data_IF_905231910802
#
_entry.id   IF_905231910802
#
_cell.length_a   1.000
_cell.length_b   1.000
_cell.length_c   1.000
_cell.angle_alpha   90.00
_cell.angle_beta   90.00
_cell.angle_gamma   90.00
#
_symmetry.space_group_name_H-M   'P 1'
#
loop_
_entity.id
_entity.type
_entity.pdbx_description
1 polymer ?
#
# COMPACT_ATOMS: atom_id res chain seq x y z
N UNK A 1 -9.70 -13.44 2.68
CA UNK A 1 -8.68 -13.05 3.79
C UNK A 1 -6.97 -13.42 3.21
N UNK A 2 -6.18 -12.90 2.62
CA UNK A 2 -5.07 -13.38 2.20
C UNK A 2 -4.67 -12.60 1.02
N UNK A 3 -5.84 -12.09 -0.11
CA UNK A 3 -6.13 -12.16 -1.17
C UNK A 3 -4.75 -10.45 -1.69
N UNK A 4 -4.93 -10.87 -2.47
CA UNK A 4 -3.69 -9.60 -3.61
C UNK A 4 -5.07 -9.27 -4.56
N UNK A 5 -5.50 -7.75 -4.16
CA UNK A 5 -6.35 -7.19 -5.65
C UNK A 5 -5.83 -6.13 -6.07
N UNK A 6 -5.67 -6.24 -7.72
CA UNK A 6 -5.53 -5.23 -8.07
C UNK A 6 -6.52 -4.45 -8.60
N UNK A 7 -6.21 -2.69 -8.67
CA UNK A 7 -7.08 -1.96 -9.24
C UNK A 7 -6.37 -1.00 -10.49
N UNK A 8 -6.99 -1.57 -11.17
CA UNK A 8 -6.43 -0.98 -12.72
C UNK A 8 -7.49 -0.05 -13.09
N UNK A 9 -6.88 0.71 -14.26
CA UNK A 9 -7.79 1.68 -15.24
C UNK A 9 -6.81 2.74 -15.55
N UNK A 10 -7.35 3.83 -16.48
CA UNK A 10 -6.66 5.18 -16.82
C UNK A 10 -6.09 5.81 -15.71
N UNK A 11 -5.26 6.82 -16.15
CA UNK A 11 -4.78 8.25 -15.54
C UNK A 11 -6.35 8.91 -15.66
N UNK A 12 -6.22 9.43 -14.05
CA UNK A 12 -7.32 10.24 -13.72
C UNK A 12 -8.50 9.36 -13.63
N UNK A 13 -8.65 7.68 -13.88
CA UNK A 13 -10.06 7.01 -13.63
C UNK A 13 -10.69 7.22 -11.95
N UNK A 14 -9.98 7.49 -11.36
CA UNK A 14 -10.62 7.87 -9.81
C UNK A 14 -9.66 6.61 -8.62
N UNK A 15 -8.69 6.21 -9.45
CA UNK A 15 -8.15 5.01 -8.55
C UNK A 15 -7.24 5.60 -7.36
N UNK A 16 -6.73 6.84 -6.97
CA UNK A 16 -5.72 6.94 -5.94
C UNK A 16 -6.94 8.00 -5.08
N UNK A 17 -7.95 8.73 -5.88
CA UNK A 17 -9.22 9.27 -5.07
C UNK A 17 -9.96 8.22 -4.20
N UNK A 18 -10.15 7.35 -4.61
CA UNK A 18 -10.78 5.76 -3.92
C UNK A 18 -9.77 5.32 -2.78
N UNK A 19 -8.30 5.71 -3.10
CA UNK A 19 -7.26 5.14 -1.79
C UNK A 19 -7.54 6.10 -0.81
N UNK A 20 -7.80 7.57 -0.74
CA UNK A 20 -7.31 8.61 -0.12
C UNK A 20 -8.72 8.58 0.62
N UNK A 21 -10.06 7.85 0.14
CA UNK A 21 -10.89 8.28 0.68
C UNK A 21 -11.50 7.25 1.99
N UNK A 22 -10.54 5.66 1.22
CA UNK A 22 -10.83 4.50 2.23
C UNK A 22 -9.98 4.79 3.77
N UNK A 23 -8.90 5.20 3.22
CA UNK A 23 -7.50 5.85 4.44
C UNK A 23 -7.88 6.93 4.84
N UNK A 24 -8.95 8.16 4.80
CA UNK A 24 -9.68 9.08 5.12
C UNK A 24 -8.66 10.12 5.28
N UNK A 25 -7.49 10.22 4.30
CA UNK A 25 -6.59 11.30 3.82
C UNK A 25 -7.33 12.41 3.40
N UNK A 26 -8.88 11.82 2.41
CA UNK A 26 -10.03 13.08 2.12
C UNK A 26 -11.38 12.37 2.61
N UNK A 27 -12.20 13.21 2.80
CA UNK A 27 -13.36 13.38 3.40
C UNK A 27 -14.24 12.49 2.21
N UNK A 28 -14.89 11.36 2.55
CA UNK A 28 -15.75 11.15 1.29
C UNK A 28 -16.98 11.82 1.54
N UNK A 29 -18.16 12.05 -0.15
CA UNK A 29 -18.94 12.14 0.57
C UNK A 29 -20.22 11.71 0.17
N UNK A 30 -19.84 10.07 0.59
CA UNK A 30 -21.37 9.45 0.58
C UNK A 30 -20.81 7.83 0.80
N UNK A 31 -21.47 6.73 0.29
CA UNK A 31 -21.28 5.51 0.47
C UNK A 31 -20.70 5.37 2.57
N UNK A 32 -20.76 3.95 1.82
CA UNK A 32 -19.92 3.41 3.50
C UNK A 32 -19.22 2.14 3.21
N UNK A 33 -18.19 1.86 4.43
CA UNK A 33 -17.31 1.63 3.99
C UNK A 33 -17.21 0.13 5.38
N UNK A 34 -16.90 -0.55 5.31
CA UNK A 34 -16.89 -2.07 6.02
C UNK A 34 -15.64 -2.45 5.94
N UNK A 35 -14.84 -2.90 7.20
CA UNK A 35 -13.84 -2.91 7.67
C UNK A 35 -13.52 -4.44 8.55
N UNK A 36 -13.32 -5.68 8.05
CA UNK A 36 -13.39 -6.60 9.38
C UNK A 36 -14.91 -6.87 9.52
N UNK A 37 -15.80 -7.18 8.98
CA UNK A 37 -17.42 -7.32 9.29
C UNK A 37 -17.71 -5.79 9.64
N UNK A 38 -17.29 -4.95 10.30
CA UNK A 38 -17.45 -3.99 10.88
C UNK A 38 -17.90 -2.61 10.30
N UNK A 39 -18.96 -1.71 9.88
CA UNK A 39 -18.77 -0.27 9.46
C UNK A 39 -18.37 0.42 10.40
N UNK A 40 -17.30 1.39 9.01
CA UNK A 40 -16.41 2.10 9.98
C UNK A 40 -16.28 3.53 9.26
N UNK A 41 -16.41 4.38 9.82
CA UNK A 41 -15.95 5.91 9.41
C UNK A 41 -14.78 6.84 10.50
N UNK A 42 -13.82 6.52 9.83
CA UNK A 42 -12.61 7.44 10.33
C UNK A 42 -12.33 8.99 10.42
N UNK A 43 -12.35 9.45 11.27
CA UNK A 43 -11.78 10.67 11.38
C UNK A 43 -10.93 11.11 10.71
N UNK A 44 -9.63 10.51 9.89
CA UNK A 44 -8.39 11.34 9.60
C UNK A 44 -7.98 9.64 9.58
N UNK A 45 -6.63 9.89 8.74
CA UNK A 45 -5.23 9.08 8.32
C UNK A 45 -4.85 8.65 9.71
N UNK A 46 -4.61 8.92 10.82
CA UNK A 46 -3.95 8.43 11.28
C UNK A 46 -5.03 7.06 12.49
N UNK A 47 -6.76 7.32 12.46
CA UNK A 47 -7.29 6.44 12.86
C UNK A 47 -8.02 5.31 12.38
N UNK A 48 -7.71 5.54 10.79
CA UNK A 48 -7.73 4.36 9.77
C UNK A 48 -6.14 3.43 9.63
N UNK A 49 -4.96 4.05 10.12
CA UNK A 49 -3.39 3.32 10.48
C UNK A 49 -3.94 2.35 11.55
N UNK A 50 -4.69 3.01 12.90
CA UNK A 50 -4.53 2.41 13.71
C UNK A 50 -5.90 1.19 13.81
N UNK A 51 -6.95 1.36 13.32
CA UNK A 51 -7.54 0.35 12.52
C UNK A 51 -6.77 -0.86 11.79
N UNK A 52 -5.60 -0.50 11.25
CA UNK A 52 -5.03 -1.73 10.54
C UNK A 52 -4.48 -1.42 9.07
N UNK A 53 -5.13 -0.61 8.77
CA UNK A 53 -4.68 0.02 7.38
C UNK A 53 -3.68 0.65 7.14
N UNK A 54 -2.68 0.46 6.18
CA UNK A 54 -0.80 0.90 5.67
C UNK A 54 -1.26 1.10 4.35
N UNK A 55 -0.64 2.42 4.24
CA UNK A 55 -0.48 2.78 2.54
C UNK A 55 0.95 2.96 2.10
N UNK A 56 1.01 2.84 1.52
CA UNK A 56 2.23 2.98 0.37
C UNK A 56 1.79 4.21 -0.16
N UNK A 57 1.73 5.35 -0.66
CA UNK A 57 1.99 6.49 -1.59
C UNK A 57 2.81 6.54 -2.69
N UNK A 58 2.05 6.67 -3.71
CA UNK A 58 3.48 7.25 -4.50
C UNK A 58 4.51 8.47 -4.07
N UNK A 59 4.28 9.26 -3.28
CA UNK A 59 5.17 10.03 -2.89
C UNK A 59 5.62 9.56 -1.78
N UNK A 60 5.87 8.32 -1.46
CA UNK A 60 6.63 7.54 -0.44
C UNK A 60 6.33 8.12 0.78
N UNK A 61 5.97 9.35 1.23
CA UNK A 61 5.78 10.14 2.33
C UNK A 61 6.79 9.97 3.70
N UNK A 62 8.59 9.69 3.40
CA UNK A 62 9.19 9.79 3.97
C UNK A 62 9.76 11.06 4.24
N UNK A 63 10.62 11.68 5.56
CA UNK A 63 11.10 12.16 5.72
C UNK A 63 12.80 12.38 5.40
N UNK A 64 13.27 12.76 4.46
CA UNK A 64 14.48 12.84 3.95
C UNK A 64 16.00 12.92 5.34
N UNK A 65 15.35 13.94 5.96
CA UNK A 65 16.72 14.42 7.03
C UNK A 65 16.82 13.41 8.35
N UNK A 66 15.53 12.55 8.32
CA UNK A 66 15.30 11.18 9.94
C UNK A 66 15.80 9.81 9.05
N UNK A 67 16.84 8.83 9.92
CA UNK A 67 17.07 7.59 9.62
C UNK A 67 16.14 6.56 9.51
N UNK A 68 16.44 5.51 9.16
CA UNK A 68 15.32 4.55 8.79
C UNK A 68 13.93 4.17 10.12
N UNK A 69 14.53 4.14 10.87
CA UNK A 69 14.27 3.87 12.81
C UNK A 69 12.95 5.11 12.59
N UNK A 70 13.13 6.40 12.63
CA UNK A 70 12.52 7.33 12.79
C UNK A 70 11.42 7.47 12.01
N UNK A 71 11.84 7.15 10.51
CA UNK A 71 10.95 7.57 9.30
C UNK A 71 9.93 6.29 9.58
N UNK A 72 10.02 4.71 10.09
CA UNK A 72 9.01 3.59 10.28
C UNK A 72 8.16 4.36 11.62
N UNK A 73 8.96 4.65 12.62
CA UNK A 73 7.78 5.22 13.79
C UNK A 73 7.96 6.52 13.67
N UNK A 74 7.50 7.82 12.70
CA UNK A 74 7.28 9.06 12.70
C UNK A 74 5.63 8.62 12.80
N UNK A 75 5.64 9.71 14.19
CA UNK A 75 3.68 9.87 14.95
C UNK A 75 3.19 8.27 15.56
N UNK A 76 4.41 7.38 15.76
CA UNK A 76 3.84 6.36 16.16
C UNK A 76 5.54 5.74 16.99
N UNK A 77 5.70 7.13 17.53
CA UNK A 77 7.61 6.45 18.28
C UNK A 77 7.28 5.82 19.44
N UNK A 78 8.11 4.86 19.91
CA UNK A 78 7.98 4.00 21.23
C UNK A 78 8.43 4.53 22.35
N UNK A 79 7.64 5.15 23.32
CA UNK A 79 7.74 5.81 24.56
C UNK A 79 8.74 4.71 25.56
N UNK A 80 9.60 5.05 26.26
CA UNK A 80 10.27 4.18 27.41
C UNK A 80 9.81 4.67 29.03
N UNK A 81 10.00 6.18 28.87
CA UNK A 81 9.02 6.44 29.91
C UNK A 81 8.16 7.74 29.89
N UNK A 82 6.78 7.35 30.23
CA UNK A 82 5.85 8.80 29.84
C UNK A 82 6.03 9.50 31.44
N UNK A 83 6.63 10.72 31.20
CA UNK A 83 6.37 11.81 32.15
C UNK A 83 5.79 13.01 32.17
N UNK A 84 4.44 12.78 31.16
CA UNK A 84 3.68 14.17 30.73
C UNK A 84 4.46 14.64 29.47
N UNK A 85 4.84 15.97 29.55
CA UNK A 85 5.28 16.78 28.66
C UNK A 85 6.75 16.48 28.16
N UNK A 86 7.31 15.55 29.27
CA UNK A 86 8.58 15.00 29.27
C UNK A 86 9.03 13.57 28.80
N UNK A 87 8.28 13.07 27.67
CA UNK A 87 8.36 11.61 27.32
C UNK A 87 10.00 11.25 27.19
N UNK A 88 10.54 10.13 27.27
CA UNK A 88 11.66 9.87 26.53
C UNK A 88 11.52 8.50 25.75
N UNK A 89 11.67 8.79 24.59
CA UNK A 89 11.61 8.01 23.45
C UNK A 89 12.45 6.78 23.69
N UNK A 90 12.06 5.54 23.15
CA UNK A 90 12.87 4.16 23.12
C UNK A 90 13.36 3.76 22.10
N UNK A 91 14.74 4.56 21.44
CA UNK A 91 15.51 4.35 20.29
C UNK A 91 15.65 3.01 20.36
N UNK A 92 15.97 2.45 21.75
CA UNK A 92 16.17 0.88 20.80
C UNK A 92 15.44 -0.20 20.64
N UNK A 93 14.43 0.27 21.32
CA UNK A 93 13.18 -0.48 20.30
C UNK A 93 12.55 -0.64 19.37
N UNK A 94 12.72 1.04 19.27
CA UNK A 94 12.10 1.51 17.87
C UNK A 94 13.74 0.77 16.80
N UNK A 95 14.04 1.06 17.11
CA UNK A 95 15.48 -0.01 16.26
C UNK A 95 15.58 -1.89 16.05
N UNK A 96 15.11 -1.89 17.21
CA UNK A 96 14.69 -3.81 17.09
C UNK A 96 13.75 -3.87 16.27
N UNK A 97 12.73 -2.64 16.11
CA UNK A 97 11.28 -3.98 15.37
C UNK A 97 11.31 -3.20 14.34
N UNK A 98 12.54 -2.44 13.61
CA UNK A 98 12.55 -1.64 12.59
C UNK A 98 13.55 -2.99 12.13
N UNK A 99 14.60 -3.77 12.19
CA UNK A 99 15.56 -4.69 12.10
C UNK A 99 14.32 -5.96 11.66
N UNK A 100 13.50 -6.04 12.82
CA UNK A 100 12.25 -7.14 12.16
C UNK A 100 11.19 -7.08 11.40
N UNK A 101 10.93 -5.77 11.04
CA UNK A 101 10.41 -5.67 10.21
C UNK A 101 10.90 -5.78 8.44
N UNK A 102 11.80 -5.16 8.51
CA UNK A 102 13.05 -5.21 7.42
C UNK A 102 13.28 -6.94 6.86
N UNK A 103 13.44 -8.12 8.29
CA UNK A 103 13.60 -9.00 8.20
C UNK A 103 12.53 -9.67 7.19
N UNK A 104 11.47 -9.47 7.64
CA UNK A 104 9.54 -9.83 7.57
C UNK A 104 9.19 -9.59 6.51
N UNK A 105 9.88 -8.45 5.41
CA UNK A 105 9.67 -8.53 4.61
C UNK A 105 10.78 -8.66 3.25
N UNK A 106 11.94 -8.93 3.59
CA UNK A 106 13.29 -9.47 3.16
C UNK A 106 13.77 -8.07 2.86
N UNK A 107 13.60 -7.22 3.09
CA UNK A 107 14.40 -5.73 3.10
C UNK A 107 15.72 -5.70 3.20
N UNK A 108 16.66 -5.66 2.88
CA UNK A 108 18.20 -5.39 2.84
C UNK A 108 18.75 -4.10 3.04
N UNK A 109 18.86 -3.08 3.96
CA UNK A 109 19.72 -2.11 3.93
C UNK A 109 20.91 -2.22 4.62
N UNK A 110 21.97 -1.51 3.78
CA UNK A 110 23.28 -2.10 4.71
C UNK A 110 23.27 -1.46 6.12
N UNK A 111 22.85 0.10 5.96
CA UNK A 111 23.01 0.22 7.35
C UNK A 111 21.59 1.45 7.66
N UNK A 112 20.91 0.89 8.53
CA UNK A 112 19.63 1.66 8.72
C UNK A 112 19.92 2.91 9.81
N UNK A 113 20.88 3.49 10.28
CA UNK A 113 21.42 4.92 10.57
C UNK A 113 21.51 5.93 9.67
N UNK A 114 21.61 5.90 8.39
CA UNK A 114 21.79 6.42 6.96
C UNK A 114 20.11 7.28 6.81
N UNK A 115 20.65 8.55 6.65
CA UNK A 115 19.19 9.58 6.66
C UNK A 115 18.39 8.64 5.18
N UNK A 116 17.48 9.02 5.04
CA UNK A 116 16.93 8.52 4.08
C UNK A 116 17.29 9.49 2.61
N UNK A 117 17.75 10.62 3.00
CA UNK A 117 18.27 11.62 1.90
C UNK A 117 19.49 11.00 0.86
N UNK A 118 19.95 9.88 1.32
CA UNK A 118 21.16 9.43 1.39
C UNK A 118 21.02 8.16 0.58
N UNK A 119 19.94 7.58 0.30
CA UNK A 119 19.06 6.57 -0.15
C UNK A 119 18.96 6.60 -1.99
N UNK A 120 18.94 5.52 -2.39
CA UNK A 120 18.41 5.00 -3.58
C UNK A 120 17.19 5.16 -4.12
N UNK A 121 15.88 5.30 -4.77
CA UNK A 121 15.17 4.99 -5.04
C UNK A 121 14.19 3.94 -4.56
N UNK A 122 14.87 3.21 -5.11
CA UNK A 122 14.81 1.75 -4.63
C UNK A 122 14.80 1.77 -3.31
N UNK A 123 15.78 1.85 -2.78
CA UNK A 123 15.69 1.87 -1.22
C UNK A 123 15.07 2.48 -0.18
N UNK A 124 14.51 3.73 -0.64
CA UNK A 124 13.58 4.66 -0.33
C UNK A 124 12.31 3.85 -0.34
N UNK A 125 11.87 3.01 -1.13
CA UNK A 125 10.71 2.38 -1.87
C UNK A 125 10.71 1.12 -0.79
N UNK A 126 11.71 0.58 -0.66
CA UNK A 126 12.09 -0.44 0.23
C UNK A 126 11.79 -0.37 1.77
N UNK A 127 12.06 1.30 2.52
CA UNK A 127 11.49 1.19 3.19
C UNK A 127 10.02 1.72 3.42
N UNK A 128 9.88 2.56 2.59
CA UNK A 128 8.09 2.84 2.51
C UNK A 128 6.91 1.39 3.01
N UNK A 129 7.64 0.54 2.10
CA UNK A 129 7.10 -0.89 1.76
C UNK A 129 7.47 -1.63 3.32
N UNK A 130 8.54 -1.43 4.29
CA UNK A 130 8.73 -2.30 5.36
C UNK A 130 8.34 -1.30 6.48
N UNK A 131 7.74 -0.27 6.20
CA UNK A 131 7.02 0.70 7.18
C UNK A 131 5.80 -0.41 7.48
N UNK A 132 4.83 -0.72 6.39
CA UNK A 132 3.69 -1.22 6.40
C UNK A 132 3.88 -2.27 7.62
N UNK A 133 4.99 -3.60 6.83
CA UNK A 133 4.93 -4.72 7.57
C UNK A 133 5.19 -4.68 8.92
N UNK A 134 6.02 -3.41 9.38
CA UNK A 134 6.53 -3.52 10.98
C UNK A 134 5.58 -2.94 11.98
N UNK A 135 4.53 -2.77 11.79
CA UNK A 135 3.06 -2.67 12.39
C UNK A 135 1.75 -3.26 12.25
N UNK A 136 1.77 -4.30 11.45
CA UNK A 136 1.08 -5.79 11.83
C UNK A 136 -0.03 -5.52 11.15
N UNK A 137 -0.19 -4.79 9.85
CA UNK A 137 -1.52 -4.35 9.11
C UNK A 137 -2.24 -5.65 8.94
N UNK A 138 -3.43 -5.14 8.89
CA UNK A 138 -4.49 -6.09 8.71
C UNK A 138 -5.32 -5.75 6.96
N UNK A 139 -4.58 -4.77 6.32
CA UNK A 139 -4.78 -4.36 4.76
C UNK A 139 -3.74 -3.26 4.74
N UNK A 140 -2.66 -3.76 3.52
CA UNK A 140 -1.73 -2.86 3.00
C UNK A 140 -2.24 -2.26 1.65
N UNK A 141 -1.95 -1.20 1.40
CA UNK A 141 -2.75 -0.28 -0.15
C UNK A 141 -1.06 -0.04 -0.53
N UNK A 142 -0.91 -0.17 -1.43
CA UNK A 142 0.12 0.49 -2.18
C UNK A 142 0.28 0.86 -3.62
N UNK A 143 0.09 2.07 -3.89
CA UNK A 143 -0.17 3.03 -5.10
C UNK A 143 0.91 3.45 -5.95
N UNK A 144 1.31 2.40 -6.81
CA UNK A 144 1.84 2.73 -7.95
C UNK A 144 3.73 2.20 -7.06
N UNK A 145 3.75 0.64 -6.64
CA UNK A 145 4.98 1.21 -5.95
C UNK A 145 6.11 1.08 -6.59
N UNK A 146 6.43 0.63 -7.94
CA UNK A 146 7.15 0.44 -8.89
C UNK A 146 7.40 2.05 -9.83
N UNK A 147 6.92 2.76 -9.90
CA UNK A 147 6.54 4.10 -10.71
C UNK A 147 7.81 4.96 -10.18
N UNK A 148 8.84 4.79 -11.60
CA UNK A 148 10.34 5.60 -11.29
C UNK A 148 11.26 4.82 -10.98
N UNK A 149 10.90 3.29 -11.17
CA UNK A 149 12.31 2.19 -10.70
C UNK A 149 12.63 1.74 -11.78
N UNK A 150 14.22 1.57 -11.58
CA UNK A 150 14.64 0.84 -12.52
C UNK A 150 14.61 -0.68 -12.47
N UNK A 151 14.93 -1.35 -13.61
CA UNK A 151 14.64 -3.31 -13.52
C UNK A 151 14.78 -3.82 -12.12
N UNK A 152 16.37 -3.48 -12.01
CA UNK A 152 16.21 -4.23 -10.43
C UNK A 152 15.69 -3.83 -9.52
N UNK A 153 15.37 -2.73 -9.11
CA UNK A 153 14.74 -2.31 -7.65
C UNK A 153 13.01 -2.42 -7.76
N UNK A 154 12.59 -2.28 -9.26
CA UNK A 154 11.59 -3.07 -9.30
C UNK A 154 11.31 -4.79 -8.96
N UNK A 155 12.15 -5.52 -9.43
CA UNK A 155 11.96 -6.77 -8.97
C UNK A 155 12.53 -7.15 -7.21
N UNK A 156 13.20 -6.30 -6.69
CA UNK A 156 12.72 -6.44 -5.41
C UNK A 156 11.86 -5.89 -4.86
N UNK A 157 11.04 -4.97 -5.13
CA UNK A 157 10.05 -4.89 -4.78
C UNK A 157 8.58 -6.08 -5.04
N UNK A 158 8.75 -6.42 -6.31
CA UNK A 158 7.67 -7.70 -6.50
C UNK A 158 8.54 -8.47 -5.47
N UNK A 159 9.32 -8.85 -5.07
CA UNK A 159 9.52 -10.01 -4.23
C UNK A 159 8.78 -9.84 -2.95
N UNK A 160 9.13 -8.41 -2.49
CA UNK A 160 8.69 -8.14 -1.34
C UNK A 160 6.76 -8.35 -1.19
N UNK A 161 6.20 -7.63 -2.36
CA UNK A 161 4.92 -8.79 -2.46
C UNK A 161 4.89 -9.40 -2.88
N UNK A 162 5.57 -10.56 -3.01
CA UNK A 162 5.22 -12.22 -3.14
C UNK A 162 5.54 -12.38 -1.55
N UNK A 163 6.52 -12.15 -0.96
CA UNK A 163 7.05 -12.34 0.12
C UNK A 163 5.57 -12.22 1.15
N UNK A 164 5.24 -11.01 1.10
CA UNK A 164 3.58 -10.36 1.79
C UNK A 164 2.34 -11.35 1.47
N UNK A 165 2.60 -11.60 0.39
CA UNK A 165 1.45 -12.67 -0.37
C UNK A 165 1.79 -14.23 0.53
N UNK A 166 2.99 -14.47 0.58
CA UNK A 166 2.96 -16.08 0.90
C UNK A 166 2.76 -15.87 2.30
N UNK A 167 2.93 -14.65 3.28
CA UNK A 167 2.64 -14.70 4.44
C UNK A 167 1.24 -14.32 4.53
N UNK A 168 0.42 -14.41 3.77
CA UNK A 168 -1.30 -14.34 3.57
C UNK A 168 -1.32 -12.79 4.26
N UNK A 169 -0.90 -11.81 3.99
CA UNK A 169 -1.16 -10.37 4.17
C UNK A 169 -2.15 -9.69 2.96
N UNK A 170 -3.12 -9.58 3.65
CA UNK A 170 -4.19 -9.08 2.62
C UNK A 170 -3.93 -7.96 1.62
N UNK A 171 -3.15 -7.75 0.67
CA UNK A 171 -2.73 -6.16 -0.71
C UNK A 171 -3.90 -5.90 -1.56
N UNK A 172 -4.12 -4.78 -1.40
CA UNK A 172 -4.71 -4.09 -2.86
C UNK A 172 -3.56 -3.20 -3.15
N UNK A 173 -3.58 -3.28 -4.86
CA UNK A 173 -1.97 -3.10 -5.90
C UNK A 173 -2.77 -2.28 -6.41
N UNK A 174 -2.09 -0.74 -7.00
CA UNK A 174 -2.42 -0.19 -7.69
C UNK A 174 -1.74 0.06 -8.89
N UNK A 175 -1.64 -0.51 -9.90
CA UNK A 175 -0.61 -0.26 -10.76
C UNK A 175 -1.56 -0.18 -12.41
N UNK A 176 -0.27 0.00 -12.69
CA UNK A 176 -0.78 0.19 -14.62
C UNK A 176 0.00 -0.78 -15.36
N UNK A 177 1.04 -1.56 -14.67
CA UNK A 177 1.71 -2.80 -15.34
C UNK A 177 0.85 -3.78 -15.22
N UNK A 178 0.40 -4.37 -16.07
CA UNK A 178 -0.37 -5.42 -16.38
C UNK A 178 0.26 -7.15 -16.16
N UNK A 179 1.93 -7.19 -16.75
CA UNK A 179 2.90 -8.11 -16.29
C UNK A 179 2.72 -8.21 -14.35
N UNK A 180 2.99 -6.95 -14.24
CA UNK A 180 2.75 -7.28 -12.63
C UNK A 180 1.93 -7.44 -11.69
N UNK A 181 0.76 -6.86 -12.45
CA UNK A 181 -0.62 -7.30 -11.96
C UNK A 181 -1.15 -8.68 -12.03
N UNK A 182 -0.58 -9.36 -13.21
CA UNK A 182 -0.83 -10.42 -13.28
C UNK A 182 -0.40 -11.51 -12.58
N UNK A 183 1.00 -11.24 -12.38
CA UNK A 183 2.19 -11.90 -11.42
C UNK A 183 1.35 -12.06 -9.85
N UNK A 184 1.02 -11.08 -9.05
CA UNK A 184 1.05 -10.76 -8.19
C UNK A 184 -0.27 -10.54 -7.39
N UNK A 185 -1.19 -10.98 -8.41
CA UNK A 185 -2.47 -10.69 -7.90
C UNK A 185 -3.61 -11.71 -8.15
N UNK A 186 -4.44 -11.65 -7.55
CA UNK A 186 -5.55 -12.91 -7.34
C UNK A 186 -6.92 -12.45 -7.84
N UNK A 187 -7.10 -11.05 -8.14
CA UNK A 187 -8.02 -10.51 -8.62
C UNK A 187 -7.96 -9.48 -8.70
N UNK A 188 -8.86 -8.69 -10.52
CA UNK A 188 -8.69 -7.51 -10.97
C UNK A 188 -9.63 -6.99 -11.02
N UNK A 189 -9.79 -5.34 -9.99
CA UNK A 189 -10.95 -4.42 -10.31
C UNK A 189 -10.67 -3.54 -11.26
N UNK A 190 -11.14 -3.34 -12.63
CA UNK A 190 -11.20 -2.53 -13.56
C UNK A 190 -11.89 -1.28 -13.01
N UNK A 191 -11.35 -0.42 -13.00
CA UNK A 191 -11.68 1.25 -12.47
C UNK A 191 -11.53 2.37 -13.79
N UNK A 192 -12.77 2.59 -14.41
CA UNK A 192 -13.01 3.57 -15.30
C UNK A 192 -13.81 5.12 -14.97
N UNK A 193 -13.74 5.88 -15.12
CA UNK A 193 -14.11 6.99 -15.10
C UNK A 193 -15.20 6.88 -13.46
N UNK A 194 -14.52 6.72 -12.58
CA UNK A 194 -14.95 6.65 -11.22
C UNK A 194 -15.50 5.80 -10.45
N UNK A 195 -15.76 5.09 -11.62
CA UNK A 195 -16.81 3.66 -11.82
C UNK A 195 -15.70 2.37 -11.60
N UNK A 196 -16.22 1.17 -10.85
CA UNK A 196 -15.95 -0.43 -11.17
C UNK A 196 -16.59 -0.52 -12.95
N UNK A 197 -15.81 -0.99 -13.72
CA UNK A 197 -16.97 -1.27 -14.73
C UNK A 197 -16.29 -3.60 -15.19
N UNK A 198 -15.31 -3.77 -13.83
CA UNK A 198 -15.16 -5.43 -14.00
C UNK A 198 -14.85 -5.51 -12.86
N UNK A 199 -15.11 -6.76 -12.36
CA UNK A 199 -14.00 -7.30 -10.96
C UNK A 199 -13.99 -8.83 -11.60
N UNK A 200 -12.81 -9.16 -12.06
CA UNK A 200 -12.04 -10.72 -12.63
C UNK A 200 -11.01 -11.17 -11.81
N UNK A 201 -11.32 -12.44 -11.74
CA UNK A 201 -10.39 -13.46 -11.09
C UNK A 201 -9.24 -13.85 -12.03
N UNK A 202 -7.92 -13.49 -11.64
CA UNK A 202 -7.08 -13.63 -12.46
C UNK A 202 -6.94 -14.85 -13.37
N UNK A 203 -7.72 -16.21 -12.75
CA UNK A 203 -7.64 -17.31 -13.79
C UNK A 203 -8.58 -17.09 -14.79
N UNK A 204 -9.51 -16.32 -14.62
CA UNK A 204 -11.01 -16.35 -15.40
C UNK A 204 -10.70 -15.08 -16.50
N UNK A 205 -9.60 -14.40 -16.57
CA UNK A 205 -8.95 -13.37 -17.63
C UNK A 205 -7.70 -13.28 -18.25
N UNK A 206 -7.64 -12.80 -18.98
CA UNK A 206 -6.15 -12.31 -19.43
C UNK A 206 -5.79 -10.89 -19.43
N UNK A 207 -4.52 -10.31 -20.22
CA UNK A 207 -4.52 -8.99 -20.01
C UNK A 207 -4.83 -8.15 -21.28
N UNK A 208 -5.26 -9.00 -22.20
CA UNK A 208 -6.30 -8.42 -23.53
C UNK A 208 -7.22 -7.98 -22.97
N UNK A 209 -8.08 -9.20 -22.35
CA UNK A 209 -9.72 -8.63 -21.72
C UNK A 209 -9.45 -7.70 -20.85
N UNK A 210 -8.59 -7.59 -20.09
CA UNK A 210 -8.20 -6.61 -18.79
C UNK A 210 -8.34 -5.14 -19.76
N UNK A 211 -7.33 -5.20 -20.63
CA UNK A 211 -7.42 -3.86 -21.65
C UNK A 211 -8.52 -3.91 -22.28
N UNK A 212 -9.61 -4.46 -22.21
CA UNK A 212 -10.87 -4.80 -22.97
C UNK A 212 -11.58 -3.79 -22.28
N UNK A 213 -12.00 -4.16 -21.15
CA UNK A 213 -12.12 -2.94 -20.02
C UNK A 213 -11.87 -2.08 -19.39
N UNK A 214 -10.63 -1.85 -19.51
CA UNK A 214 -9.96 -0.32 -19.21
C UNK A 214 -10.28 0.52 -20.38
N UNK A 215 -10.24 0.56 -21.73
CA UNK A 215 -10.98 1.26 -22.84
C UNK A 215 -12.67 0.89 -22.74
N UNK A 216 -13.01 0.35 -22.17
CA UNK A 216 -14.70 0.48 -22.19
C UNK A 216 -14.94 -0.36 -23.64
N UNK A 217 -14.18 -1.49 -23.83
CA UNK A 217 -14.76 -2.14 -25.13
C UNK A 217 -15.22 -3.60 -24.74
N UNK A 218 -15.44 -3.40 -23.26
CA UNK A 218 -16.49 -4.28 -22.50
C UNK A 218 -16.67 -3.81 -21.13
N UNK A 219 -17.69 -4.19 -20.88
CA UNK A 219 -18.07 -3.75 -19.63
C UNK A 219 -18.81 -5.22 -18.64
N UNK A 220 -18.72 -5.44 -17.77
CA UNK A 220 -19.44 -6.27 -17.41
C UNK A 220 -21.18 -5.90 -16.53
N UNK A 221 -21.84 -7.17 -17.03
CA UNK A 221 -23.54 -6.93 -17.18
C UNK A 221 -23.64 -6.17 -15.63
N UNK A 222 -23.19 -6.65 -14.58
CA UNK A 222 -23.85 -6.13 -13.14
C UNK A 222 -23.23 -4.89 -13.11
N UNK A 223 -22.70 -4.24 -13.98
CA UNK A 223 -21.92 -2.60 -14.08
C UNK A 223 -22.49 -1.15 -14.99
N UNK A 224 -22.85 -2.84 -15.76
CA UNK A 224 -23.18 -1.55 -17.16
C UNK A 224 -24.66 -0.89 -17.06
N UNK A 225 -25.60 -0.56 -15.80
CA UNK A 225 -26.52 0.13 -15.33
C UNK A 225 -25.92 1.08 -14.46
N UNK A 226 -24.51 1.09 -14.64
CA UNK A 226 -24.38 2.08 -13.16
C UNK A 226 -23.79 3.96 -14.25
N UNK A 227 -24.10 3.87 -15.38
CA UNK A 227 -23.77 5.24 -16.12
C UNK A 227 -24.47 6.21 -15.88
#
# INVERSE_FOLDING_TARGET
KGEHVAIMGDNGAGKSTFVRQITAVEKRTGGKVWFNGRYVEFDGPLAAREAGIETVFQTLALADHLDVPDNLFLGREKIRFNLGPFSILDYKGMREATLAGLRKTGVKIPNISNTIQHMSGGQRQCVAIARTATFHSKLTIMDEPTAALGVQETAQVENIIRTLKEQGEPLILISHNMRQVMDLCDRIVVWRRGRICANLRKEETDGQDVVAYITGAKTQEQYAGAA
#
